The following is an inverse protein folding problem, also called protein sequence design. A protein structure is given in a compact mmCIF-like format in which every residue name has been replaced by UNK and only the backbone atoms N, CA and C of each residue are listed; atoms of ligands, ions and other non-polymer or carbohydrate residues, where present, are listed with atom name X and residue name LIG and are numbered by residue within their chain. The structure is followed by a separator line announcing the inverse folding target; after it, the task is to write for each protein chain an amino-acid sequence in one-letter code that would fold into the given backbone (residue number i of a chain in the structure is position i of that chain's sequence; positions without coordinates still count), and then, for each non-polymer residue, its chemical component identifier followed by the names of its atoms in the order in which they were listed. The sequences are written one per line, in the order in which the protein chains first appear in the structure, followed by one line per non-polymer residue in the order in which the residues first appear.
data_IF_648687310448
#
_entry.id   IF_648687310448
#
_cell.length_a   1.000
_cell.length_b   1.000
_cell.length_c   1.000
_cell.angle_alpha   90.00
_cell.angle_beta   90.00
_cell.angle_gamma   90.00
#
_symmetry.space_group_name_H-M   'P 1'
#
loop_
_entity.id
_entity.type
_entity.pdbx_description
1 polymer ?
#
# COMPACT_ATOMS: atom_id res chain seq x y z
N UNK A 1 25.76 5.21 2.16
CA UNK A 1 25.90 3.87 1.77
C UNK A 1 24.64 3.24 1.49
N UNK A 2 23.82 2.59 1.09
CA UNK A 2 22.60 2.21 0.10
C UNK A 2 21.85 1.19 1.23
N UNK A 3 21.13 1.21 1.71
CA UNK A 3 20.24 0.72 3.06
C UNK A 3 18.76 0.84 2.59
N UNK A 4 18.40 -0.37 3.27
CA UNK A 4 16.84 -0.41 3.07
C UNK A 4 16.54 -0.88 1.71
N UNK A 5 15.84 -0.40 1.05
CA UNK A 5 14.66 -0.85 0.20
C UNK A 5 15.62 -0.49 -1.66
N UNK A 6 16.39 0.32 -1.23
CA UNK A 6 17.63 0.57 -2.71
C UNK A 6 18.68 -0.50 -2.47
N UNK A 7 19.23 -1.20 -1.66
CA UNK A 7 20.20 -2.45 -1.20
C UNK A 7 19.58 -3.35 -1.55
N UNK A 8 18.13 -3.70 -1.15
CA UNK A 8 17.12 -4.62 -1.62
C UNK A 8 16.68 -4.60 -3.28
N UNK A 9 16.25 -3.54 -4.14
CA UNK A 9 16.31 -3.61 -5.18
C UNK A 9 17.44 -4.00 -6.22
N UNK A 10 18.63 -3.36 -5.59
CA UNK A 10 20.19 -3.30 -6.09
C UNK A 10 20.75 -4.94 -6.33
N UNK A 11 20.07 -5.71 -4.79
CA UNK A 11 20.84 -6.88 -4.55
C UNK A 11 22.33 -6.55 -3.66
N UNK A 12 22.03 -5.61 -3.13
CA UNK A 12 23.66 -4.77 -2.30
C UNK A 12 23.93 -5.19 -1.39
N UNK A 13 25.12 -5.63 -0.36
CA UNK A 13 25.27 -5.80 0.68
C UNK A 13 24.66 -4.89 1.46
N UNK A 14 23.98 -4.74 2.44
CA UNK A 14 23.81 -3.77 3.57
C UNK A 14 22.34 -4.45 4.37
N UNK A 15 22.50 -3.77 5.69
CA UNK A 15 21.17 -3.60 5.87
C UNK A 15 19.74 -3.31 5.47
N UNK A 16 19.04 -4.31 5.05
CA UNK A 16 17.83 -4.27 4.23
C UNK A 16 16.76 -4.14 5.39
N UNK A 17 16.31 -4.68 6.64
CA UNK A 17 14.96 -4.26 7.21
C UNK A 17 15.88 -4.11 9.02
N UNK A 18 15.23 -3.04 9.41
CA UNK A 18 15.35 -2.15 10.77
C UNK A 18 13.88 -3.00 11.82
N UNK A 19 14.44 -3.07 12.70
CA UNK A 19 13.67 -3.69 13.88
C UNK A 19 13.21 -2.34 14.31
N UNK A 20 11.67 -2.45 14.76
CA UNK A 20 11.37 -0.96 15.87
C UNK A 20 11.06 -1.41 17.01
N UNK A 21 11.71 -0.63 17.72
CA UNK A 21 11.62 -0.77 19.88
C UNK A 21 10.23 -0.97 19.95
N UNK A 22 10.01 -1.88 20.01
CA UNK A 22 8.78 -2.26 20.56
C UNK A 22 7.38 -1.72 20.08
N UNK A 23 7.22 -1.99 19.01
CA UNK A 23 5.89 -1.56 17.88
C UNK A 23 5.79 -2.73 17.29
N UNK A 24 6.41 -4.11 17.37
CA UNK A 24 5.71 -5.40 17.01
C UNK A 24 5.84 -5.31 15.00
N UNK A 25 6.33 -4.33 14.95
CA UNK A 25 6.54 -4.68 13.29
C UNK A 25 8.38 -4.51 12.84
N UNK A 26 8.58 -4.85 11.23
CA UNK A 26 9.91 -4.38 10.52
C UNK A 26 9.64 -3.20 9.59
N UNK A 27 10.78 -2.57 9.47
CA UNK A 27 10.63 -1.69 9.11
C UNK A 27 11.79 -1.82 7.36
N UNK A 28 11.46 -1.79 5.91
CA UNK A 28 12.50 -1.85 4.88
C UNK A 28 12.75 -0.22 4.59
N UNK A 29 12.95 0.65 5.12
CA UNK A 29 12.79 2.13 4.60
C UNK A 29 13.51 2.29 3.31
N UNK A 30 13.11 3.49 2.97
CA UNK A 30 13.83 4.20 1.41
C UNK A 30 13.74 5.35 1.71
N UNK A 31 15.35 6.22 1.28
CA UNK A 31 15.50 7.43 0.97
C UNK A 31 16.15 8.21 -0.18
N UNK A 32 16.85 9.39 -0.25
CA UNK A 32 17.21 9.71 -1.57
C UNK A 32 18.07 8.98 -2.61
N UNK A 33 18.54 7.80 -1.92
CA UNK A 33 19.85 6.65 -2.59
C UNK A 33 18.63 5.74 -3.37
N UNK A 34 16.88 5.57 -3.12
CA UNK A 34 16.02 5.17 -4.07
C UNK A 34 16.04 5.45 -5.52
N UNK A 35 16.43 7.18 -5.96
CA UNK A 35 16.56 7.40 -7.08
C UNK A 35 17.41 7.14 -8.19
N UNK A 36 18.96 6.70 -7.09
CA UNK A 36 20.02 6.42 -7.70
C UNK A 36 19.77 4.72 -8.31
N UNK A 37 19.26 4.16 -6.80
CA UNK A 37 18.95 2.91 -7.66
C UNK A 37 18.25 2.75 -8.28
N UNK A 38 17.04 3.17 -9.29
CA UNK A 38 15.75 3.23 -9.88
C UNK A 38 16.89 3.45 -11.35
N UNK A 39 17.51 4.54 -11.39
CA UNK A 39 18.93 4.66 -12.66
C UNK A 39 19.33 3.39 -12.76
N UNK A 40 20.24 2.67 -11.95
CA UNK A 40 20.85 2.02 -11.59
C UNK A 40 19.97 0.57 -12.68
N UNK A 41 18.87 0.07 -11.46
CA UNK A 41 18.18 -0.71 -12.06
C UNK A 41 17.55 -0.80 -13.70
N UNK A 42 17.64 -0.03 -14.20
CA UNK A 42 17.11 0.47 -15.46
C UNK A 42 18.05 -0.39 -16.42
N UNK A 43 19.47 -0.98 -16.41
CA UNK A 43 20.11 -1.94 -16.54
C UNK A 43 20.48 -3.02 -16.23
N UNK A 44 19.47 -3.80 -15.61
CA UNK A 44 19.59 -5.40 -14.85
C UNK A 44 18.45 -5.85 -15.57
N UNK A 45 18.65 -6.85 -15.71
CA UNK A 45 17.95 -7.98 -16.35
C UNK A 45 16.53 -8.54 -15.18
N UNK A 46 15.16 -8.31 -15.73
CA UNK A 46 13.96 -8.82 -14.80
C UNK A 46 13.78 -7.59 -13.84
N UNK A 47 14.47 -6.21 -14.42
CA UNK A 47 14.25 -5.67 -13.47
C UNK A 47 12.80 -4.74 -12.61
N UNK A 48 12.05 -5.80 -13.28
CA UNK A 48 10.82 -5.42 -12.59
C UNK A 48 10.19 -6.59 -11.60
N UNK A 49 11.31 -7.76 -11.14
CA UNK A 49 11.23 -8.45 -10.49
C UNK A 49 11.98 -8.44 -9.38
N UNK A 50 12.85 -7.07 -9.13
CA UNK A 50 13.88 -7.17 -8.31
C UNK A 50 13.63 -7.42 -7.12
N UNK A 51 12.75 -6.18 -6.17
CA UNK A 51 11.82 -6.32 -5.34
C UNK A 51 10.69 -8.09 -4.76
N UNK A 52 10.53 -8.62 -5.75
CA UNK A 52 9.63 -9.79 -5.59
C UNK A 52 11.02 -10.86 -5.21
N UNK A 53 12.17 -10.64 -5.90
CA UNK A 53 12.80 -11.97 -5.62
C UNK A 53 13.51 -11.43 -4.21
N UNK A 54 13.86 -10.17 -3.73
CA UNK A 54 14.86 -9.44 -2.58
C UNK A 54 13.76 -10.19 -1.50
N UNK A 55 11.94 -9.68 -1.64
CA UNK A 55 11.34 -10.53 -0.68
C UNK A 55 11.42 -11.54 -0.56
N UNK A 56 11.67 -12.72 -1.43
CA UNK A 56 11.56 -14.88 -1.46
C UNK A 56 12.16 -14.78 -0.48
N UNK A 57 13.19 -14.40 0.06
CA UNK A 57 13.53 -15.30 1.57
C UNK A 57 13.16 -14.65 2.90
N UNK A 58 11.95 -13.90 2.88
CA UNK A 58 11.53 -13.36 3.98
C UNK A 58 9.95 -13.67 3.72
N UNK A 59 9.69 -14.94 3.44
CA UNK A 59 8.08 -15.00 3.03
C UNK A 59 7.29 -15.41 4.29
N UNK A 60 8.21 -16.57 4.83
CA UNK A 60 8.00 -17.35 5.92
C UNK A 60 8.42 -16.16 7.09
N UNK A 61 8.75 -15.33 7.39
CA UNK A 61 8.93 -14.32 8.46
C UNK A 61 7.69 -13.68 8.71
N UNK A 62 6.96 -13.24 8.17
CA UNK A 62 6.06 -11.97 8.13
C UNK A 62 5.13 -12.66 7.80
N UNK A 63 3.57 -12.40 8.36
CA UNK A 63 2.14 -12.47 7.95
C UNK A 63 1.89 -11.76 6.77
N UNK A 64 2.20 -10.59 6.90
CA UNK A 64 2.13 -9.56 5.96
C UNK A 64 3.10 -8.44 5.73
N UNK A 65 3.35 -8.34 4.15
CA UNK A 65 4.64 -7.45 4.04
C UNK A 65 3.28 -6.37 3.34
N UNK A 66 3.70 -4.78 3.62
CA UNK A 66 2.95 -3.58 2.88
C UNK A 66 3.84 -2.78 2.82
N UNK A 67 3.63 -2.11 1.38
CA UNK A 67 4.81 -2.11 0.41
C UNK A 67 4.08 -0.05 -0.44
N UNK A 68 4.34 0.75 0.50
CA UNK A 68 4.20 1.68 0.24
C UNK A 68 4.79 2.15 -1.21
N UNK A 69 4.03 2.54 -1.90
CA UNK A 69 4.07 2.78 -3.26
C UNK A 69 4.16 4.59 -3.81
N UNK A 70 5.01 5.49 -4.45
CA UNK A 70 4.52 6.88 -4.97
C UNK A 70 3.25 6.65 -5.82
N UNK A 71 3.15 7.85 -5.77
CA UNK A 71 1.74 8.19 -7.13
C UNK A 71 2.27 7.75 -8.30
N UNK A 72 3.00 8.08 -8.87
CA UNK A 72 3.81 7.99 -10.05
C UNK A 72 3.99 6.59 -10.38
N UNK A 73 3.45 6.41 -12.04
CA UNK A 73 3.88 4.64 -12.73
C UNK A 73 5.04 4.56 -12.82
N UNK A 74 6.19 4.49 -12.62
CA UNK A 74 7.58 4.03 -12.60
C UNK A 74 8.04 2.77 -12.40
N UNK A 75 9.21 2.84 -12.93
CA UNK A 75 9.37 1.49 -12.41
C UNK A 75 9.59 0.96 -11.08
N UNK A 76 10.20 1.44 -10.06
CA UNK A 76 9.68 1.35 -8.19
C UNK A 76 8.20 0.74 -8.14
N UNK A 77 7.33 1.86 -8.85
CA UNK A 77 5.85 1.63 -8.40
C UNK A 77 5.77 -0.20 -9.38
N UNK A 78 5.96 -0.56 -10.29
CA UNK A 78 5.81 -1.83 -11.07
C UNK A 78 6.55 -2.71 -10.29
N UNK A 79 8.10 -2.40 -9.52
CA UNK A 79 8.13 -3.45 -8.39
C UNK A 79 7.33 -3.96 -7.29
N UNK A 80 6.87 -2.59 -6.84
CA UNK A 80 5.86 -3.06 -6.05
C UNK A 80 5.00 -3.77 -6.05
N UNK A 81 4.17 -3.50 -7.51
CA UNK A 81 2.97 -3.56 -7.67
C UNK A 81 3.00 -5.83 -8.15
N UNK A 82 4.47 -6.03 -8.59
CA UNK A 82 4.89 -7.16 -9.08
C UNK A 82 5.19 -8.26 -8.18
N UNK A 83 5.83 -7.22 -6.93
CA UNK A 83 6.21 -8.43 -5.87
C UNK A 83 4.59 -8.52 -4.74
N UNK A 84 3.31 -7.90 -5.53
CA UNK A 84 2.05 -7.59 -4.17
C UNK A 84 0.77 -9.00 -5.23
N UNK A 85 0.28 -9.21 -4.11
CA UNK A 85 -0.63 -10.06 -4.46
C UNK A 85 -2.14 -9.41 -4.81
N UNK A 86 -2.19 -8.35 -3.88
CA UNK A 86 -3.20 -7.33 -3.39
C UNK A 86 -3.14 -6.17 -3.49
N UNK A 87 -3.92 -5.35 -3.85
CA UNK A 87 -3.66 -3.75 -3.94
C UNK A 87 -5.02 -3.12 -3.15
N UNK A 88 -4.40 -2.56 -2.18
CA UNK A 88 -5.48 -1.48 -1.18
C UNK A 88 -5.12 -0.05 -1.74
N UNK A 89 -5.99 0.48 -2.55
CA UNK A 89 -6.09 1.74 -3.09
C UNK A 89 -6.47 2.83 -1.92
N UNK A 90 -5.61 3.66 -1.19
CA UNK A 90 -6.34 4.99 -0.42
C UNK A 90 -6.74 6.17 -1.36
N UNK A 91 -7.87 6.23 -1.12
CA UNK A 91 -8.94 7.42 -2.16
C UNK A 91 -9.37 8.07 -1.60
N UNK A 92 -9.22 9.99 -1.59
CA UNK A 92 -9.56 11.22 -1.63
C UNK A 92 -11.17 10.99 -2.11
N UNK A 93 -12.23 11.12 -1.77
CA UNK A 93 -13.45 11.14 -2.64
C UNK A 93 -13.47 12.87 -3.16
N UNK A 94 -12.94 13.15 -3.92
CA UNK A 94 -12.99 14.25 -4.89
C UNK A 94 -13.19 14.16 -6.68
N UNK A 95 -13.09 15.44 -7.26
CA UNK A 95 -14.00 14.83 -8.75
C UNK A 95 -12.75 14.18 -9.62
N UNK A 96 -11.62 13.90 -9.72
CA UNK A 96 -10.66 13.38 -10.55
C UNK A 96 -10.31 12.03 -9.39
N UNK A 97 -10.82 11.74 -8.67
CA UNK A 97 -10.68 10.13 -8.09
C UNK A 97 -11.21 9.39 -8.50
N UNK A 98 -12.61 9.03 -9.06
CA UNK A 98 -12.95 7.72 -10.32
C UNK A 98 -12.24 8.00 -10.92
N UNK A 99 -12.00 8.67 -11.46
CA UNK A 99 -10.72 9.27 -13.04
C UNK A 99 -9.50 8.10 -12.89
N UNK A 100 -9.15 8.49 -12.21
CA UNK A 100 -7.86 8.04 -11.46
C UNK A 100 -7.95 6.31 -10.97
N UNK A 101 -8.88 6.17 -10.90
CA UNK A 101 -9.05 4.80 -10.31
C UNK A 101 -9.01 4.09 -11.27
N UNK A 102 -9.94 4.40 -12.36
CA UNK A 102 -10.35 3.63 -13.89
C UNK A 102 -8.58 3.70 -14.22
N UNK A 103 -8.15 4.47 -14.35
CA UNK A 103 -6.83 4.32 -15.03
C UNK A 103 -5.88 3.81 -14.45
N UNK A 104 -5.77 3.09 -13.05
CA UNK A 104 -5.03 2.38 -12.10
C UNK A 104 -5.57 1.44 -12.80
N UNK A 105 -7.03 0.99 -12.74
CA UNK A 105 -7.09 -0.82 -13.09
C UNK A 105 -7.03 -1.06 -14.48
N UNK A 106 -7.16 -0.34 -15.40
CA UNK A 106 -6.89 -0.39 -16.36
C UNK A 106 -5.16 -0.63 -16.81
N UNK A 107 -4.29 -0.60 -15.84
CA UNK A 107 -2.74 -0.28 -15.60
C UNK A 107 -2.71 -1.49 -14.94
N UNK A 108 -3.73 -2.06 -14.04
CA UNK A 108 -3.70 -3.83 -13.28
C UNK A 108 -4.11 -4.73 -14.57
N UNK A 109 -4.78 -4.21 -15.36
CA UNK A 109 -5.80 -5.18 -16.40
C UNK A 109 -4.07 -5.45 -17.45
N UNK A 110 -3.51 -4.24 -17.78
CA UNK A 110 -2.42 -4.63 -18.95
C UNK A 110 -1.39 -4.96 -18.04
N UNK A 111 -0.93 -4.95 -16.99
CA UNK A 111 0.38 -5.54 -16.04
C UNK A 111 0.07 -7.32 -15.81
N UNK A 112 -1.16 -7.95 -15.70
CA UNK A 112 -1.21 -8.88 -15.91
C UNK A 112 -1.97 -9.65 -16.91
N UNK A 113 -1.84 -9.04 -17.73
CA UNK A 113 -2.34 -9.81 -19.14
C UNK A 113 -0.82 -10.04 -19.46
N UNK A 114 0.42 -8.18 -19.88
CA UNK A 114 1.35 -9.14 -20.09
C UNK A 114 2.20 -9.88 -19.47
N UNK A 115 2.49 -10.20 -17.97
CA UNK A 115 3.24 -10.91 -17.60
C UNK A 115 2.71 -12.09 -16.89
N UNK A 116 1.50 -12.47 -17.04
CA UNK A 116 0.81 -13.51 -16.41
C UNK A 116 0.70 -13.24 -14.71
N UNK A 117 1.13 -11.83 -14.25
CA UNK A 117 0.64 -11.51 -12.71
C UNK A 117 -0.93 -11.59 -12.84
N UNK A 118 -1.26 -12.06 -10.86
CA UNK A 118 -2.61 -11.85 -10.83
C UNK A 118 -3.05 -11.37 -9.69
N UNK A 119 -2.18 -9.95 -9.71
CA UNK A 119 -2.61 -8.71 -8.43
C UNK A 119 -4.09 -8.31 -8.77
N UNK A 120 -4.47 -7.99 -7.70
CA UNK A 120 -6.14 -7.80 -7.71
C UNK A 120 -6.40 -6.79 -6.45
N UNK A 121 -7.39 -6.18 -6.99
CA UNK A 121 -7.38 -4.47 -6.04
C UNK A 121 -9.18 -5.07 -5.10
N UNK A 122 -8.37 -5.16 -3.71
CA UNK A 122 -8.63 -5.85 -2.77
C UNK A 122 -9.42 -5.03 -1.64
N UNK A 123 -9.49 -3.86 -1.75
CA UNK A 123 -9.58 -2.31 -1.08
C UNK A 123 -9.29 -1.35 -1.70
N UNK A 124 -10.85 -0.47 -1.56
CA UNK A 124 -10.83 0.88 -1.50
C UNK A 124 -11.39 1.72 -0.46
N UNK A 125 -10.22 2.11 -0.13
CA UNK A 125 -9.94 3.25 1.20
C UNK A 125 -10.50 4.96 1.32
N UNK A 126 -11.85 4.91 1.66
CA UNK A 126 -12.22 6.00 1.52
C UNK A 126 -11.47 7.16 2.84
N UNK A 127 -10.54 8.13 1.96
CA UNK A 127 -9.34 8.90 3.37
C UNK A 127 -9.99 10.64 2.98
N UNK A 128 -9.60 10.93 4.12
CA UNK A 128 -9.09 12.35 4.35
C UNK A 128 -10.72 13.08 4.12
N UNK A 129 -11.92 11.83 4.87
CA UNK A 129 -13.44 12.22 4.12
C UNK A 129 -14.18 13.21 5.31
N UNK A 130 -14.89 13.85 4.74
CA UNK A 130 -15.90 14.92 5.52
C UNK A 130 -17.22 14.80 4.68
N UNK A 131 -17.90 14.16 6.08
CA UNK A 131 -19.44 13.93 5.80
C UNK A 131 -20.41 14.98 5.11
N UNK A 132 -19.67 15.96 5.53
CA UNK A 132 -20.20 17.57 5.29
C UNK A 132 -20.15 17.81 3.78
N UNK A 133 -19.37 16.95 3.17
CA UNK A 133 -19.38 17.15 1.41
C UNK A 133 -20.20 16.71 0.86
N UNK A 134 -20.70 17.35 0.10
CA UNK A 134 -21.92 16.47 -1.18
C UNK A 134 -21.07 15.82 -2.19
N UNK A 135 -19.87 16.16 -2.75
CA UNK A 135 -18.88 15.47 -3.61
C UNK A 135 -18.64 14.75 -3.24
N UNK A 136 -18.21 14.41 -2.11
CA UNK A 136 -18.04 13.16 -1.63
C UNK A 136 -19.05 11.99 -1.29
N UNK A 137 -19.69 12.28 -0.20
CA UNK A 137 -21.25 11.76 -0.98
C UNK A 137 -21.78 10.93 -2.11
N UNK A 138 -21.63 11.58 -3.27
CA UNK A 138 -22.15 11.18 -4.65
C UNK A 138 -20.81 9.93 -4.96
N UNK A 139 -19.07 10.61 -4.59
CA UNK A 139 -18.31 9.91 -4.99
C UNK A 139 -18.55 8.92 -4.24
N UNK A 140 -19.05 8.56 -3.04
CA UNK A 140 -19.05 7.06 -2.64
C UNK A 140 -20.03 6.59 -3.03
N UNK A 141 -20.85 6.87 -3.14
CA UNK A 141 -22.50 6.50 -4.04
C UNK A 141 -22.08 5.43 -5.60
N UNK A 142 -21.56 6.37 -6.36
CA UNK A 142 -20.64 5.54 -7.33
C UNK A 142 -19.39 4.33 -7.23
N UNK A 143 -18.98 4.71 -6.18
CA UNK A 143 -17.91 3.36 -5.60
C UNK A 143 -18.91 2.17 -5.07
N UNK A 144 -19.70 2.60 -4.12
CA UNK A 144 -20.77 1.52 -3.64
C UNK A 144 -21.92 1.03 -5.05
N UNK A 145 -21.88 1.44 -6.07
CA UNK A 145 -22.10 0.87 -7.28
C UNK A 145 -21.67 0.09 -8.21
N UNK A 146 -20.27 0.22 -8.13
CA UNK A 146 -18.99 -0.30 -8.78
C UNK A 146 -18.35 -1.11 -8.22
N UNK A 147 -17.84 -0.87 -7.40
CA UNK A 147 -16.79 -1.48 -6.25
C UNK A 147 -17.08 -1.83 -4.98
N UNK A 148 -18.40 -2.53 -5.00
CA UNK A 148 -19.28 -2.66 -3.39
C UNK A 148 -18.35 -4.10 -2.74
N UNK A 149 -17.46 -4.68 -3.80
CA UNK A 149 -16.77 -5.38 -3.00
C UNK A 149 -15.74 -5.02 -2.08
N UNK A 150 -14.93 -4.46 -3.39
CA UNK A 150 -13.64 -3.92 -2.78
C UNK A 150 -13.77 -2.73 -1.79
N UNK A 151 -14.79 -1.90 -1.97
CA UNK A 151 -15.44 -0.76 -1.13
C UNK A 151 -15.25 -1.17 0.56
N UNK A 152 -13.82 -0.47 1.11
CA UNK A 152 -14.14 -0.53 2.58
C UNK A 152 -15.32 0.02 3.35
N UNK A 153 -15.82 -0.35 4.55
CA UNK A 153 -16.73 -0.14 5.02
C UNK A 153 -16.24 1.07 6.45
N UNK A 154 -15.17 0.64 6.82
CA UNK A 154 -14.47 2.00 7.14
C UNK A 154 -13.96 2.93 6.61
N UNK A 155 -14.00 3.90 7.29
CA UNK A 155 -13.44 5.59 6.41
C UNK A 155 -12.52 6.29 7.28
N UNK A 156 -11.70 6.56 6.81
CA UNK A 156 -10.45 7.46 7.33
C UNK A 156 -10.67 9.35 7.30
N UNK A 157 -11.33 9.69 8.63
CA UNK A 157 -11.59 11.27 8.60
C UNK A 157 -10.69 11.75 8.03
N UNK A 158 -10.58 12.99 7.99
CA UNK A 158 -9.54 14.02 7.81
C UNK A 158 -9.51 14.47 9.45
N UNK A 159 -7.77 14.10 10.18
CA UNK A 159 -7.97 14.81 11.49
C UNK A 159 -5.75 14.89 11.56
N UNK A 160 -6.26 16.11 12.37
CA UNK A 160 -5.32 16.82 12.53
C UNK A 160 -3.79 16.03 13.00
N UNK A 161 -4.54 15.37 14.13
CA UNK A 161 -3.33 13.65 14.63
C UNK A 161 -2.44 12.84 14.02
N UNK A 162 -3.29 12.60 12.79
CA UNK A 162 -2.48 11.79 11.52
C UNK A 162 -1.51 12.59 10.73
N UNK A 163 -1.65 13.80 11.36
CA UNK A 163 -0.99 14.81 10.16
C UNK A 163 0.29 14.91 11.09
N UNK A 164 0.26 15.24 12.26
CA UNK A 164 1.24 15.75 13.28
C UNK A 164 2.30 14.19 13.85
N UNK A 165 1.63 13.09 14.11
CA UNK A 165 2.22 12.05 14.11
C UNK A 165 3.68 12.07 13.45
N UNK A 166 4.03 11.95 12.15
CA UNK A 166 5.18 11.98 11.51
C UNK A 166 6.18 13.07 11.90
N UNK A 167 5.29 14.43 12.18
CA UNK A 167 6.68 15.44 13.04
C UNK A 167 7.75 14.47 14.26
N UNK A 168 6.80 14.13 15.04
CA UNK A 168 7.41 13.67 16.46
C UNK A 168 7.73 11.92 16.00
N UNK A 169 8.21 11.96 14.68
CA UNK A 169 8.57 10.56 14.57
C UNK A 169 7.87 9.25 14.87
N UNK A 170 6.91 9.50 15.44
CA UNK A 170 5.77 8.27 15.74
C UNK A 170 4.64 7.94 15.02
N UNK A 171 4.15 6.34 15.02
CA UNK A 171 3.12 6.23 14.42
C UNK A 171 2.02 6.77 14.96
N UNK A 172 0.83 6.87 14.49
CA UNK A 172 -0.24 7.83 14.89
C UNK A 172 -1.04 6.67 16.18
N UNK A 173 -0.89 5.62 16.13
CA UNK A 173 -1.07 4.60 17.24
C UNK A 173 -0.23 4.71 19.11
N UNK A 174 1.18 5.31 18.34
CA UNK A 174 1.81 5.74 19.64
C UNK A 174 1.36 7.19 19.97
N UNK A 175 1.47 8.30 19.36
CA UNK A 175 1.60 9.41 19.32
C UNK A 175 0.03 9.91 20.09
N UNK A 176 -0.99 9.25 19.15
CA UNK A 176 -2.27 10.06 19.71
C UNK A 176 -3.30 8.52 19.64
N UNK A 177 -3.12 7.44 20.61
CA UNK A 177 -4.24 5.91 20.43
C UNK A 177 -5.70 6.59 20.33
N UNK A 178 -5.97 7.39 21.03
CA UNK A 178 -7.21 7.66 21.18
C UNK A 178 -8.06 9.13 20.22
N UNK A 179 -6.86 9.48 18.95
CA UNK A 179 -7.79 10.04 17.59
C UNK A 179 -8.47 9.42 17.08
N UNK A 180 -9.59 10.06 16.59
CA UNK A 180 -10.41 9.31 15.62
C UNK A 180 -9.82 8.74 14.45
N UNK A 181 -8.79 9.18 13.98
CA UNK A 181 -8.19 8.98 12.86
C UNK A 181 -7.73 7.48 13.01
N UNK A 182 -7.03 7.42 14.10
CA UNK A 182 -6.04 6.30 14.51
C UNK A 182 -7.34 4.97 14.76
N UNK A 183 -7.93 5.35 15.61
CA UNK A 183 -9.40 4.39 15.61
C UNK A 183 -9.88 3.87 14.53
N UNK A 184 -9.96 4.75 13.54
CA UNK A 184 -10.25 4.47 11.85
C UNK A 184 -8.94 3.66 11.54
N UNK A 185 -8.26 4.03 11.17
CA UNK A 185 -7.16 3.14 10.94
C UNK A 185 -6.81 1.77 11.62
N UNK A 186 -7.51 1.24 12.73
CA UNK A 186 -7.46 0.49 13.59
C UNK A 186 -8.44 -0.12 13.43
N UNK A 187 -9.86 0.02 13.19
CA UNK A 187 -10.90 -0.57 12.15
C UNK A 187 -10.47 -1.35 11.04
N UNK A 188 -9.99 -0.27 10.24
CA UNK A 188 -9.42 -0.42 8.92
C UNK A 188 -8.79 -2.08 8.67
N UNK A 189 -7.71 -2.09 9.37
CA UNK A 189 -6.62 -3.54 9.76
C UNK A 189 -7.20 -4.49 10.31
N UNK A 190 -8.53 -4.06 11.11
CA UNK A 190 -9.15 -5.29 11.86
C UNK A 190 -10.30 -5.83 10.60
N UNK A 191 -10.95 -4.68 9.44
CA UNK A 191 -11.40 -5.14 8.06
C UNK A 191 -9.93 -5.72 7.05
N UNK A 192 -9.18 -5.51 7.15
CA UNK A 192 -8.34 -5.68 5.99
C UNK A 192 -8.06 -7.34 6.27
N UNK A 193 -7.58 -7.59 7.93
CA UNK A 193 -7.24 -9.21 8.32
C UNK A 193 -8.65 -10.05 8.16
N UNK A 194 -10.23 -9.19 8.67
CA UNK A 194 -11.12 -10.58 8.41
C UNK A 194 -11.28 -10.55 7.16
N UNK A 195 -11.07 -9.69 5.77
CA UNK A 195 -10.90 -10.20 4.91
C UNK A 195 -10.21 -10.90 4.27
N UNK A 196 -9.06 -10.56 4.37
CA UNK A 196 -7.83 -11.37 4.19
C UNK A 196 -8.42 -13.22 4.50
N UNK A 197 -8.56 -13.12 6.04
CA UNK A 197 -9.18 -14.33 6.39
C UNK A 197 -9.77 -15.69 5.58
N UNK A 198 -10.94 -14.37 5.21
CA UNK A 198 -12.11 -15.45 4.22
C UNK A 198 -11.87 -15.79 2.99
N UNK A 199 -10.74 -15.64 2.97
CA UNK A 199 -10.07 -15.31 1.07
C UNK A 199 -9.26 -16.96 1.86
N UNK A 200 -8.88 -17.06 2.35
CA UNK A 200 -7.51 -18.39 3.17
C UNK A 200 -8.63 -19.60 3.42
N UNK A 201 -9.56 -19.24 3.73
CA UNK A 201 -10.98 -20.54 3.88
C UNK A 201 -11.08 -20.67 3.02
N UNK A 202 -12.29 -20.11 1.89
CA UNK A 202 -12.56 -20.43 0.48
C UNK A 202 -11.59 -21.09 -0.52
N UNK A 203 -10.12 -20.40 -0.56
CA UNK A 203 -9.03 -21.36 -1.52
C UNK A 203 -8.44 -22.32 -1.01
N UNK A 204 -9.38 -22.96 0.69
CA UNK A 204 -8.47 -24.13 0.98
C UNK A 204 -9.78 -25.71 0.73
N UNK A 205 -10.74 -24.97 -0.23
CA UNK A 205 -11.45 -26.62 -1.01
C UNK A 205 -10.99 -26.42 -2.19
#
# INVERSE_FOLDING_TARGET
ETEGTSSALLNLEGKRIFKTDGLGYDVMPSGPSLVAAESELRTVDERELALLKSLEPLKDKYDYVVIDCPPSLNLLTINGLRASKNLLVPMQCEYYALEGLAGLIETIDQLNASTGHNLQLKAIVRTMFDPRNKLGKQVTEELTTHFKEELFSTVIPRNIKLAEAPSFGKPALIYEPNAKGTMAYLAMAGELIARMEDQYKEGAI
#
